data_IF_982938942453
#
_entry.id   IF_982938942453
#
_cell.length_a   1.000
_cell.length_b   1.000
_cell.length_c   1.000
_cell.angle_alpha   90.00
_cell.angle_beta   90.00
_cell.angle_gamma   90.00
#
_symmetry.space_group_name_H-M   'P 1'
#
loop_
_entity.id
_entity.type
_entity.pdbx_description
1 polymer ?
#
# COMPACT_ATOMS: atom_id res chain seq x y z
N UNK A 1 -26.42 16.09 10.98
CA UNK A 1 -26.71 17.25 9.86
C UNK A 1 -25.40 16.80 9.01
N UNK A 2 -25.72 16.29 8.48
CA UNK A 2 -24.48 15.52 7.65
C UNK A 2 -25.06 15.43 5.98
N UNK A 3 -26.02 15.70 5.94
CA UNK A 3 -27.03 15.02 4.64
C UNK A 3 -27.18 15.94 3.12
N UNK A 4 -26.62 17.27 3.47
CA UNK A 4 -26.40 17.94 2.04
C UNK A 4 -25.37 18.32 1.60
N UNK A 5 -24.26 17.64 1.16
CA UNK A 5 -23.34 17.53 0.17
C UNK A 5 -23.03 16.39 -0.26
N UNK A 6 -24.16 15.81 -1.33
CA UNK A 6 -23.64 14.96 -1.59
C UNK A 6 -24.49 14.59 -3.51
N UNK A 7 -24.41 16.14 -3.83
CA UNK A 7 -25.01 16.67 -5.49
C UNK A 7 -23.89 17.21 -6.46
N UNK A 8 -22.90 16.64 -6.47
CA UNK A 8 -21.54 17.82 -7.45
C UNK A 8 -20.62 16.51 -7.82
N UNK A 9 -20.17 15.29 -7.69
CA UNK A 9 -18.88 14.47 -7.69
C UNK A 9 -19.45 13.32 -8.77
N UNK A 10 -18.53 13.84 -9.78
CA UNK A 10 -18.40 12.60 -11.01
C UNK A 10 -18.10 11.23 -10.63
N UNK A 11 -18.87 10.57 -11.21
CA UNK A 11 -18.64 8.67 -11.14
C UNK A 11 -17.57 8.42 -11.09
N UNK A 12 -16.44 8.79 -11.31
CA UNK A 12 -15.22 8.39 -11.55
C UNK A 12 -14.47 8.30 -9.93
N UNK A 13 -14.65 10.15 -9.31
CA UNK A 13 -14.39 10.16 -8.60
C UNK A 13 -14.98 9.57 -6.81
N UNK A 14 -16.54 9.16 -7.24
CA UNK A 14 -17.07 7.85 -6.36
C UNK A 14 -16.08 6.59 -6.18
N UNK A 15 -16.02 5.84 -7.00
CA UNK A 15 -15.27 4.79 -6.96
C UNK A 15 -13.72 4.64 -6.65
N UNK A 16 -13.36 6.22 -6.68
CA UNK A 16 -11.97 6.38 -5.49
C UNK A 16 -12.75 6.37 -4.29
N UNK A 17 -13.25 7.36 -3.65
CA UNK A 17 -13.52 7.01 -2.15
C UNK A 17 -14.14 6.00 -1.86
N UNK A 18 -14.97 5.08 -2.37
CA UNK A 18 -15.30 3.82 -2.20
C UNK A 18 -14.32 2.84 -2.56
N UNK A 19 -12.58 2.90 -2.84
CA UNK A 19 -11.74 2.75 -2.74
C UNK A 19 -10.88 2.63 -1.72
N UNK A 20 -10.58 4.33 -1.46
CA UNK A 20 -10.00 4.79 -0.17
C UNK A 20 -10.91 4.27 1.22
N UNK A 21 -12.09 4.61 1.35
CA UNK A 21 -12.84 4.05 2.55
C UNK A 21 -13.04 2.53 3.05
N UNK A 22 -12.82 1.53 1.79
CA UNK A 22 -12.49 0.35 1.57
C UNK A 22 -11.16 -0.01 2.71
N UNK A 23 -10.03 0.88 1.90
CA UNK A 23 -8.57 1.14 2.39
C UNK A 23 -8.73 1.32 4.31
N UNK A 24 -10.00 2.83 4.09
CA UNK A 24 -9.49 3.09 5.87
C UNK A 24 -10.18 2.38 6.76
N UNK A 25 -10.88 1.32 6.62
CA UNK A 25 -11.67 0.15 7.84
C UNK A 25 -10.93 -1.12 7.44
N UNK A 26 -9.68 -1.83 7.11
CA UNK A 26 -8.86 -3.04 6.87
C UNK A 26 -8.60 -3.27 8.46
N UNK A 27 -9.84 -3.36 9.37
CA UNK A 27 -9.22 -4.16 11.04
C UNK A 27 -9.52 -6.31 10.96
N UNK A 28 -9.28 -6.83 9.86
CA UNK A 28 -8.68 -7.86 9.95
C UNK A 28 -8.39 -8.51 8.81
N UNK A 29 -7.53 -9.61 9.04
CA UNK A 29 -6.59 -9.88 7.69
C UNK A 29 -7.52 -10.78 6.65
N UNK A 30 -6.50 -10.41 5.42
CA UNK A 30 -7.84 -10.55 4.19
C UNK A 30 -7.08 -10.86 2.96
N UNK A 31 -7.42 -12.10 2.31
CA UNK A 31 -6.49 -12.24 1.47
C UNK A 31 -7.09 -12.39 -0.04
N UNK A 32 -6.42 -11.41 -1.03
CA UNK A 32 -6.82 -11.08 -2.20
C UNK A 32 -6.47 -12.82 -3.31
N UNK A 33 -7.18 -13.50 -3.59
CA UNK A 33 -7.05 -14.82 -4.20
C UNK A 33 -7.57 -14.61 -5.47
N UNK A 34 -6.99 -14.11 -6.52
CA UNK A 34 -7.78 -14.30 -7.78
C UNK A 34 -7.30 -16.00 -8.65
N UNK A 35 -8.66 -16.67 -8.90
CA UNK A 35 -8.34 -18.10 -9.13
C UNK A 35 -8.10 -18.16 -11.12
N UNK A 36 -8.57 -17.08 -11.72
CA UNK A 36 -8.31 -17.02 -13.21
C UNK A 36 -6.75 -16.45 -13.70
N UNK A 37 -5.61 -17.22 -14.51
CA UNK A 37 -4.75 -17.05 -14.91
C UNK A 37 -4.42 -15.69 -15.56
N UNK A 38 -5.67 -15.01 -16.25
CA UNK A 38 -5.60 -13.82 -17.20
C UNK A 38 -5.60 -12.85 -15.99
N UNK A 39 -6.62 -12.96 -15.38
CA UNK A 39 -7.03 -11.80 -14.13
C UNK A 39 -5.36 -11.47 -13.10
N UNK A 40 -4.91 -12.75 -13.11
CA UNK A 40 -3.48 -12.84 -12.58
C UNK A 40 -2.18 -11.99 -13.25
N UNK A 41 -2.10 -12.66 -14.34
CA UNK A 41 -1.29 -11.50 -15.50
C UNK A 41 -1.72 -10.28 -15.49
N UNK A 42 -3.16 -9.67 -15.67
CA UNK A 42 -3.22 -8.63 -15.77
C UNK A 42 -2.86 -7.94 -14.22
N UNK A 43 -3.61 -8.66 -13.17
CA UNK A 43 -2.93 -7.89 -12.40
C UNK A 43 -1.38 -7.34 -12.00
N UNK A 44 -0.80 -8.56 -12.49
CA UNK A 44 0.59 -8.79 -12.39
C UNK A 44 1.77 -7.16 -13.16
N UNK A 45 0.73 -7.00 -14.28
CA UNK A 45 0.96 -6.07 -14.78
C UNK A 45 0.26 -4.82 -14.25
N UNK A 46 -0.67 -4.66 -14.06
CA UNK A 46 -1.30 -3.12 -13.27
C UNK A 46 0.34 -3.08 -12.60
N UNK A 47 0.22 -4.18 -11.57
CA UNK A 47 0.95 -3.78 -10.24
C UNK A 47 2.62 -3.55 -10.71
N UNK A 48 3.03 -3.78 -11.62
CA UNK A 48 4.52 -3.43 -12.46
C UNK A 48 4.36 -1.71 -12.95
N UNK A 49 3.16 -2.09 -13.69
CA UNK A 49 2.95 -0.49 -14.01
C UNK A 49 2.81 0.69 -12.43
N UNK A 50 2.43 0.26 -12.26
CA UNK A 50 1.92 1.20 -10.62
C UNK A 50 3.42 1.49 -10.15
N UNK A 51 4.45 0.53 -10.06
CA UNK A 51 5.68 0.50 -9.16
C UNK A 51 6.78 1.59 -10.19
N UNK A 52 6.54 1.46 -11.36
CA UNK A 52 7.21 2.37 -12.59
C UNK A 52 6.80 3.65 -12.26
N UNK A 53 5.72 4.12 -12.52
CA UNK A 53 4.86 5.63 -11.58
C UNK A 53 5.59 5.93 -10.55
N UNK A 54 5.14 5.40 -9.81
CA UNK A 54 5.52 5.42 -8.32
C UNK A 54 7.15 5.62 -8.13
N UNK A 55 8.18 5.13 -8.97
CA UNK A 55 9.67 5.11 -9.18
C UNK A 55 9.87 6.70 -10.11
N UNK A 56 9.11 6.82 -11.15
CA UNK A 56 8.91 8.02 -11.95
C UNK A 56 8.85 9.26 -11.06
N UNK A 57 7.83 9.33 -10.69
CA UNK A 57 7.26 10.41 -9.63
C UNK A 57 8.25 10.93 -8.56
N UNK A 58 8.47 9.20 -7.71
CA UNK A 58 9.39 9.70 -6.22
C UNK A 58 10.81 10.56 -7.13
N UNK A 59 11.57 10.09 -8.21
CA UNK A 59 12.84 10.44 -9.04
C UNK A 59 12.68 11.92 -8.98
N UNK A 60 11.25 12.24 -9.58
CA UNK A 60 10.95 13.89 -9.54
C UNK A 60 10.80 14.86 -8.48
N UNK A 61 10.21 13.90 -7.81
CA UNK A 61 10.21 14.77 -6.17
C UNK A 61 11.44 15.22 -5.66
N UNK A 62 12.70 14.04 -5.55
CA UNK A 62 13.50 14.15 -5.32
C UNK A 62 14.88 14.96 -5.65
N UNK A 63 14.71 14.98 -7.01
CA UNK A 63 15.21 16.28 -7.86
C UNK A 63 15.01 17.36 -7.31
N UNK A 64 13.38 18.18 -7.66
CA UNK A 64 13.44 18.89 -6.80
C UNK A 64 13.71 19.08 -5.85
N UNK A 65 13.39 18.19 -4.83
CA UNK A 65 13.76 18.29 -3.46
C UNK A 65 15.64 19.16 -3.38
N UNK A 66 16.07 17.96 -3.96
CA UNK A 66 17.46 18.56 -3.74
C UNK A 66 17.89 20.13 -4.85
N UNK A 67 17.23 20.07 -5.46
CA UNK A 67 17.37 21.63 -6.15
C UNK A 67 16.93 22.66 -5.29
N UNK A 68 16.25 22.50 -4.30
CA UNK A 68 15.32 23.65 -3.22
C UNK A 68 15.66 23.33 -2.33
N UNK A 69 15.69 22.01 -1.63
CA UNK A 69 15.61 21.95 -0.04
C UNK A 69 14.26 22.42 0.32
N UNK A 70 13.26 22.31 -0.13
CA UNK A 70 12.07 22.38 0.23
C UNK A 70 11.51 20.99 1.12
N UNK A 71 10.56 21.39 2.36
CA UNK A 71 10.57 20.50 3.40
C UNK A 71 8.83 20.16 3.09
N UNK A 72 8.56 20.98 2.39
CA UNK A 72 7.06 20.22 1.29
C UNK A 72 7.36 19.25 1.08
N UNK A 73 8.02 19.31 -0.10
CA UNK A 73 8.44 17.74 -1.27
C UNK A 73 9.09 17.13 -0.81
N UNK A 74 9.35 16.84 0.70
CA UNK A 74 9.84 15.38 1.39
C UNK A 74 8.47 15.01 2.38
N UNK A 75 7.48 16.29 2.37
CA UNK A 75 6.25 15.45 3.06
C UNK A 75 5.26 14.70 1.46
N UNK A 76 5.24 15.65 0.74
CA UNK A 76 4.95 14.47 -0.97
C UNK A 76 5.68 13.40 -0.89
N UNK A 77 7.39 13.30 -1.02
CA UNK A 77 7.77 12.36 -0.91
C UNK A 77 6.78 11.10 -0.05
N UNK A 78 6.98 11.30 1.14
CA UNK A 78 6.47 10.22 2.36
C UNK A 78 4.95 10.29 1.97
N UNK A 79 4.34 11.06 1.90
CA UNK A 79 3.04 10.93 0.83
C UNK A 79 2.62 9.52 -0.04
N UNK A 80 3.34 9.78 -0.67
CA UNK A 80 3.61 9.23 -2.07
C UNK A 80 4.30 7.40 -1.90
N UNK A 81 5.43 7.59 -0.82
CA UNK A 81 5.43 6.09 -0.55
C UNK A 81 4.70 5.60 0.02
N UNK A 82 4.27 6.66 1.23
CA UNK A 82 3.12 5.67 1.93
C UNK A 82 1.71 4.87 1.37
N UNK A 83 1.64 5.71 0.63
CA UNK A 83 0.56 5.01 -0.66
C UNK A 83 0.81 4.09 -1.27
N UNK A 84 1.84 3.94 -1.99
CA UNK A 84 2.43 2.98 -2.58
C UNK A 84 2.72 1.99 -1.74
N UNK A 85 3.41 2.01 -1.06
CA UNK A 85 3.96 0.81 0.23
C UNK A 85 3.09 0.21 1.14
N UNK A 86 1.71 0.58 1.02
CA UNK A 86 0.75 0.17 2.15
C UNK A 86 -0.68 -0.21 1.45
N UNK A 87 -0.40 -0.06 0.04
CA UNK A 87 -0.85 -0.56 -1.09
C UNK A 87 -1.26 -1.71 -1.58
N UNK A 88 -2.33 -2.72 -1.83
CA UNK A 88 -1.63 -4.12 -2.30
C UNK A 88 -1.08 -4.05 -3.63
N UNK A 89 -0.12 -3.38 -4.01
CA UNK A 89 1.03 -3.27 -5.22
C UNK A 89 1.97 -4.37 -5.44
N UNK A 90 2.38 -5.09 -4.03
CA UNK A 90 3.54 -5.89 -3.81
C UNK A 90 3.78 -6.66 -2.80
N UNK A 91 4.35 -7.32 -2.20
CA UNK A 91 5.08 -7.97 -1.03
C UNK A 91 5.64 -6.78 -0.29
N UNK A 92 5.09 -6.48 1.00
CA UNK A 92 6.12 -5.59 1.70
C UNK A 92 7.20 -5.87 2.03
N UNK A 93 8.10 -7.39 1.91
CA UNK A 93 9.00 -7.92 2.28
C UNK A 93 10.02 -8.14 1.44
N UNK A 94 9.55 -8.86 0.25
CA UNK A 94 10.10 -9.35 -0.51
C UNK A 94 9.85 -8.67 -2.17
N UNK A 95 9.20 -7.23 -2.00
CA UNK A 95 9.02 -6.32 -3.44
C UNK A 95 7.81 -7.59 -4.53
N UNK A 96 7.89 -8.72 -4.25
CA UNK A 96 6.80 -9.70 -5.63
C UNK A 96 5.73 -9.19 -5.48
N UNK A 97 5.23 -9.27 -6.75
CA UNK A 97 4.24 -8.34 -7.50
C UNK A 97 3.04 -9.31 -8.23
N UNK A 98 3.27 -10.84 -8.48
CA UNK A 98 2.68 -11.64 -9.16
C UNK A 98 1.87 -12.75 -8.03
N UNK A 99 2.35 -12.43 -6.91
CA UNK A 99 1.94 -13.37 -5.66
C UNK A 99 0.08 -12.95 -5.05
N UNK A 100 -0.36 -13.90 -4.76
CA UNK A 100 -1.82 -13.45 -4.34
C UNK A 100 -1.38 -12.56 -2.56
N UNK A 101 -1.60 -12.11 -2.32
CA UNK A 101 -1.32 -10.66 -0.87
C UNK A 101 -2.31 -10.72 0.21
N UNK A 102 -1.61 -10.80 1.25
CA UNK A 102 -2.23 -10.85 2.54
C UNK A 102 -2.29 -9.71 2.87
N UNK A 103 -2.89 -8.70 3.76
CA UNK A 103 -3.18 -7.98 4.54
C UNK A 103 -2.94 -8.59 6.01
N UNK A 104 -2.30 -7.58 6.85
CA UNK A 104 -1.79 -7.37 8.10
C UNK A 104 -2.50 -6.04 8.61
N UNK A 105 -3.55 -6.69 9.58
CA UNK A 105 -4.12 -5.25 10.20
C UNK A 105 -2.92 -4.74 11.45
N UNK A 106 -2.21 -5.33 11.73
CA UNK A 106 -1.42 -5.56 12.87
C UNK A 106 -0.12 -3.95 12.12
N UNK A 107 -0.26 -3.88 11.02
CA UNK A 107 1.10 -2.80 10.38
C UNK A 107 0.19 -2.48 8.96
N UNK A 108 -1.10 -2.26 8.92
CA UNK A 108 -1.35 -1.97 7.43
C UNK A 108 -0.50 -2.26 6.58
N UNK A 109 -0.14 -3.05 6.45
CA UNK A 109 0.43 -3.59 4.70
C UNK A 109 -0.18 -4.73 4.58
N UNK A 110 1.07 -5.31 3.15
CA UNK A 110 0.57 -6.16 2.29
C UNK A 110 1.32 -7.48 2.53
N UNK A 111 1.72 -8.53 2.58
CA UNK A 111 2.96 -9.54 2.00
C UNK A 111 2.19 -10.59 1.39
N UNK A 112 2.90 -11.37 0.51
CA UNK A 112 3.01 -12.54 -0.01
C UNK A 112 2.58 -13.62 1.14
N UNK A 113 2.10 -14.80 1.23
CA UNK A 113 1.75 -15.28 1.79
C UNK A 113 2.93 -16.21 2.74
N UNK A 114 4.17 -16.65 1.90
CA UNK A 114 5.20 -16.70 2.73
C UNK A 114 5.81 -16.26 3.46
N UNK A 115 6.06 -14.71 2.85
CA UNK A 115 6.70 -13.35 3.72
C UNK A 115 5.76 -13.14 5.26
N UNK A 116 4.12 -13.57 4.93
CA UNK A 116 3.43 -13.25 5.99
C UNK A 116 3.46 -14.25 6.77
N UNK A 117 3.17 -15.38 6.55
CA UNK A 117 3.85 -16.71 7.47
C UNK A 117 5.63 -16.43 8.11
N UNK A 118 6.22 -16.15 7.56
CA UNK A 118 7.76 -15.32 8.15
C UNK A 118 7.38 -14.52 9.61
N UNK A 119 7.09 -13.67 9.22
CA UNK A 119 6.63 -12.45 9.81
C UNK A 119 6.05 -13.07 11.09
N UNK A 120 4.67 -13.74 10.98
CA UNK A 120 4.00 -14.09 12.16
C UNK A 120 4.96 -14.76 13.00
N UNK A 121 5.54 -15.87 12.42
CA UNK A 121 6.24 -16.82 12.92
C UNK A 121 7.65 -16.48 13.72
N UNK A 122 7.90 -15.40 13.37
CA UNK A 122 9.00 -14.33 14.32
C UNK A 122 8.75 -13.62 15.33
N UNK A 123 7.66 -12.72 15.26
CA UNK A 123 7.04 -12.59 16.32
C UNK A 123 6.21 -13.09 17.91
N UNK A 124 5.81 -14.78 16.94
CA UNK A 124 5.52 -15.67 17.87
C UNK A 124 6.51 -16.28 18.96
N UNK A 125 7.71 -16.07 18.06
CA UNK A 125 8.99 -16.43 18.88
C UNK A 125 9.80 -15.15 19.35
N UNK A 126 9.66 -14.48 19.38
CA UNK A 126 10.42 -12.90 19.64
C UNK A 126 9.05 -11.80 20.29
N UNK A 127 8.14 -12.47 21.45
CA UNK A 127 6.82 -12.10 21.99
C UNK A 127 7.47 -10.50 22.40
N UNK A 128 8.31 -10.39 23.25
CA UNK A 128 9.45 -8.94 24.04
C UNK A 128 10.67 -8.38 22.98
N UNK A 129 10.38 -8.46 21.80
CA UNK A 129 10.92 -7.82 20.89
C UNK A 129 9.49 -6.94 20.03
N UNK A 130 9.41 -5.86 21.13
CA UNK A 130 8.42 -4.40 20.76
C UNK A 130 8.12 -5.08 19.41
N UNK A 131 6.53 -4.87 18.75
CA UNK A 131 6.11 -4.47 17.55
C UNK A 131 6.96 -4.07 16.96
N UNK A 132 8.07 -3.86 15.73
CA UNK A 132 8.29 -3.02 14.79
C UNK A 132 8.02 -1.81 14.75
N UNK A 133 6.60 -1.89 14.87
CA UNK A 133 5.65 -0.50 14.91
C UNK A 133 6.75 0.64 16.09
N UNK A 134 7.49 0.51 16.85
CA UNK A 134 7.99 1.28 17.99
C UNK A 134 9.23 1.47 17.35
N UNK A 135 10.28 0.48 16.49
CA UNK A 135 11.25 1.12 15.91
C UNK A 135 11.46 1.69 14.22
N UNK A 136 10.39 1.68 13.45
CA UNK A 136 10.11 2.51 12.67
C UNK A 136 8.94 3.42 12.23
N UNK A 137 8.88 4.51 13.23
CA UNK A 137 7.98 5.57 13.00
C UNK A 137 7.77 6.13 11.56
#
# INVERSE_FOLDING_TARGET
MLYLIFNSVEPLTLNIYLLIYIMIVMKKKRTIRLKDTRLRRVRTNLRTLLRLMWQSQRRKLHKIFMDTNDKKILEEISSLDHSYLHGPNGCRLCGGREFDLTYNPGDDTWYCERCYKFNQNYYKKHPEEADWRELYP
#
